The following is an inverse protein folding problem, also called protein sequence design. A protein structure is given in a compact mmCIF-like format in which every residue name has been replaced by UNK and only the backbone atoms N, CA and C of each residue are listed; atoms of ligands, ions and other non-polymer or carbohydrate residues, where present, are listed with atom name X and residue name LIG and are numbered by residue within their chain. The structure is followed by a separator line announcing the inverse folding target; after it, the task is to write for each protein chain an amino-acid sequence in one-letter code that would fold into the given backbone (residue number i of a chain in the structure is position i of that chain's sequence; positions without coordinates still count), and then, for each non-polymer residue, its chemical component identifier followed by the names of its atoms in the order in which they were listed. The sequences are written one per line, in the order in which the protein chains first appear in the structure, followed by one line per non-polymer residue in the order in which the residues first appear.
data_IF_454961862899
#
_entry.id   IF_454961862899
#
_cell.length_a   1.000
_cell.length_b   1.000
_cell.length_c   1.000
_cell.angle_alpha   90.00
_cell.angle_beta   90.00
_cell.angle_gamma   90.00
#
_symmetry.space_group_name_H-M   'P 1'
#
loop_
_entity.id
_entity.type
_entity.pdbx_description
1 polymer ?
#
# COMPACT_ATOMS: atom_id res chain seq x y z
N UNK A 1 -5.48 -11.52 1.47
CA UNK A 1 -5.69 -10.57 2.95
C UNK A 1 -6.61 -10.01 3.02
N UNK A 2 -7.08 -10.30 4.36
CA UNK A 2 -8.72 -10.01 5.06
C UNK A 2 -8.60 -8.24 4.75
N UNK A 3 -10.42 -8.22 4.80
CA UNK A 3 -10.94 -6.76 4.38
C UNK A 3 -9.84 -5.49 5.61
N UNK A 4 -9.68 -6.21 6.90
CA UNK A 4 -8.93 -5.20 7.97
C UNK A 4 -7.73 -4.85 7.31
N UNK A 5 -6.76 -5.56 6.81
CA UNK A 5 -5.94 -4.98 6.47
C UNK A 5 -5.90 -3.83 5.26
N UNK A 6 -6.90 -3.68 4.32
CA UNK A 6 -7.27 -2.65 3.30
C UNK A 6 -7.52 -1.31 3.83
N UNK A 7 -8.32 -1.64 5.08
CA UNK A 7 -9.07 -0.15 6.11
C UNK A 7 -7.82 0.31 7.03
N UNK A 8 -7.55 -0.61 7.19
CA UNK A 8 -6.01 0.10 8.49
C UNK A 8 -5.14 0.68 7.18
N UNK A 9 -4.64 0.30 6.45
CA UNK A 9 -3.90 0.76 5.21
C UNK A 9 -4.33 2.40 4.56
N UNK A 10 -5.74 2.15 4.38
CA UNK A 10 -6.21 3.33 3.99
C UNK A 10 -6.55 4.36 5.09
N UNK A 11 -7.06 3.91 6.22
CA UNK A 11 -7.20 5.13 7.07
C UNK A 11 -4.95 5.65 7.62
N UNK A 12 -4.40 4.64 7.70
CA UNK A 12 -3.20 5.10 7.41
C UNK A 12 -2.37 6.16 6.33
N UNK A 13 -2.89 5.69 5.29
CA UNK A 13 -2.23 6.91 4.39
C UNK A 13 -3.12 7.87 4.44
N UNK A 14 -4.80 7.80 4.43
CA UNK A 14 -5.31 9.22 4.43
C UNK A 14 -5.15 10.18 5.56
N UNK A 15 -4.63 9.30 6.56
CA UNK A 15 -3.84 10.19 7.84
C UNK A 15 -2.62 10.78 7.83
N UNK A 16 -1.69 10.50 7.09
CA UNK A 16 -0.65 10.68 6.81
C UNK A 16 -0.34 11.26 5.23
N UNK A 17 -0.63 11.47 4.86
CA UNK A 17 -1.11 11.91 3.11
C UNK A 17 -1.88 12.44 2.62
N UNK A 18 -3.30 11.75 3.01
CA UNK A 18 -4.57 12.61 2.55
C UNK A 18 -4.73 11.86 1.13
N UNK A 19 -6.19 11.51 1.11
CA UNK A 19 -6.59 11.20 -0.05
C UNK A 19 -6.72 10.08 0.08
N UNK A 20 -6.89 9.25 -1.27
CA UNK A 20 -6.92 7.86 -1.66
C UNK A 20 -5.46 7.03 -1.72
N UNK A 21 -5.23 5.55 -1.45
CA UNK A 21 -4.11 5.24 -1.12
C UNK A 21 -3.94 4.54 -2.50
N UNK A 22 -2.40 5.38 -3.18
CA UNK A 22 -1.68 4.56 -4.20
C UNK A 22 -0.44 4.13 -4.25
N UNK A 23 0.32 3.43 -5.21
CA UNK A 23 1.63 2.98 -4.82
C UNK A 23 2.89 3.95 -4.90
N UNK A 24 2.07 5.18 -5.62
CA UNK A 24 3.14 6.27 -4.62
C UNK A 24 3.33 5.95 -3.66
N UNK A 25 1.59 6.42 -2.55
CA UNK A 25 2.02 6.93 -1.41
C UNK A 25 2.38 5.72 -0.45
N UNK A 26 2.54 3.87 -1.25
CA UNK A 26 2.30 3.14 -0.31
C UNK A 26 3.88 2.94 -0.40
N UNK A 27 4.54 3.59 -1.76
CA UNK A 27 6.29 3.34 -1.28
C UNK A 27 6.54 4.25 -0.32
N UNK A 28 6.19 5.64 -0.60
CA UNK A 28 6.49 6.52 0.40
C UNK A 28 5.94 6.12 1.94
N UNK A 29 5.36 5.18 2.36
CA UNK A 29 4.92 4.83 3.58
C UNK A 29 5.67 4.04 3.76
N UNK A 30 6.36 2.88 3.14
CA UNK A 30 6.89 2.01 3.45
C UNK A 30 8.55 2.55 3.27
N UNK A 31 8.97 3.33 2.97
CA UNK A 31 10.23 4.49 3.08
C UNK A 31 10.56 5.15 3.69
N UNK A 32 9.69 5.52 4.83
CA UNK A 32 9.74 6.52 5.25
C UNK A 32 9.85 6.18 7.13
N UNK A 33 10.53 7.44 7.04
CA UNK A 33 12.04 7.35 8.63
C UNK A 33 11.07 6.68 9.90
N UNK A 34 10.15 7.09 9.47
CA UNK A 34 9.39 6.37 10.81
C UNK A 34 8.45 5.09 10.80
N UNK A 35 8.73 4.82 9.49
CA UNK A 35 7.79 3.24 9.36
C UNK A 35 7.84 2.16 9.88
N UNK A 36 6.92 1.73 10.80
CA UNK A 36 7.09 0.54 12.14
C UNK A 36 6.81 -0.48 10.49
N UNK A 37 6.70 -1.78 11.23
CA UNK A 37 7.44 -3.37 10.75
C UNK A 37 5.87 -3.52 9.82
N UNK A 38 4.56 -2.81 10.89
CA UNK A 38 3.23 -3.02 9.84
C UNK A 38 3.02 -2.24 8.55
N UNK A 39 3.50 -0.95 9.11
CA UNK A 39 3.51 -0.21 7.70
C UNK A 39 4.33 -0.98 6.72
N UNK A 40 4.92 -1.33 6.73
CA UNK A 40 6.21 -1.27 5.66
C UNK A 40 5.41 -3.24 4.91
N UNK A 41 4.78 -3.82 5.90
CA UNK A 41 4.10 -4.93 5.47
C UNK A 41 2.56 -4.70 4.76
N UNK A 42 1.89 -3.60 4.86
CA UNK A 42 0.97 -3.13 4.61
C UNK A 42 1.17 -2.96 2.72
N UNK A 43 2.68 -1.52 3.01
CA UNK A 43 2.70 -0.91 1.61
C UNK A 43 2.90 -1.98 1.04
N UNK A 44 3.88 -3.09 1.13
CA UNK A 44 4.96 -3.63 0.68
C UNK A 44 3.36 -5.47 0.29
N UNK A 45 2.52 -5.41 0.52
CA UNK A 45 1.36 -6.07 -0.15
C UNK A 45 0.44 -5.38 -1.20
N UNK A 46 0.17 -4.37 -0.35
CA UNK A 46 -0.15 -3.17 -1.26
C UNK A 46 0.19 -3.14 -2.70
N UNK A 47 1.62 -2.49 -2.91
CA UNK A 47 2.69 -2.59 -3.87
C UNK A 47 2.89 -4.10 -4.39
N UNK A 48 2.81 -5.12 -3.97
CA UNK A 48 2.87 -6.31 -4.85
C UNK A 48 1.55 -7.10 -5.62
N UNK A 49 0.52 -6.47 -5.15
CA UNK A 49 -1.10 -6.71 -5.49
C UNK A 49 -1.06 -5.75 -6.83
N UNK A 50 -0.82 -4.74 -6.86
CA UNK A 50 -1.19 -3.75 -8.04
C UNK A 50 -0.26 -4.09 -8.74
N UNK A 51 1.10 -4.51 -8.64
CA UNK A 51 2.19 -4.83 -9.64
C UNK A 51 2.19 -6.16 -10.16
N UNK A 52 1.02 -7.29 -9.72
CA UNK A 52 0.70 -8.50 -9.93
C UNK A 52 -0.33 -8.01 -10.90
N UNK A 53 -1.34 -7.26 -10.45
CA UNK A 53 -2.72 -7.20 -11.30
C UNK A 53 -2.24 -6.25 -12.85
N UNK A 54 -1.28 -5.62 -12.97
CA UNK A 54 -0.73 -5.07 -14.00
C UNK A 54 0.11 -5.79 -15.12
N UNK A 55 1.00 -6.32 -14.02
CA UNK A 55 1.61 -7.62 -15.30
C UNK A 55 0.75 -8.74 -15.51
N UNK A 56 -0.81 -9.27 -14.72
CA UNK A 56 -1.52 -9.93 -15.71
C UNK A 56 -2.52 -9.10 -16.65
N UNK A 57 -2.47 -7.85 -16.76
CA UNK A 57 -2.91 -7.19 -18.04
C UNK A 57 -2.26 -6.83 -18.67
N UNK A 58 -0.43 -6.61 -18.76
CA UNK A 58 -0.13 -6.40 -19.94
C UNK A 58 0.30 -8.02 -20.70
N UNK A 59 -0.08 -9.17 -20.12
CA UNK A 59 0.27 -10.62 -20.70
C UNK A 59 -0.98 -10.81 -21.68
N UNK A 60 -2.10 -10.28 -21.08
CA UNK A 60 -3.65 -10.60 -21.67
C UNK A 60 -3.39 -10.04 -23.13
#
# INVERSE_FOLDING_TARGET
MSKAYRGVLKARISKLYGGDVTVTKARKLKARKGATNRDKQLANWFINMHTANAKKKKRS
#
